data_IF_182896776404
#
_entry.id   IF_182896776404
#
_cell.length_a   1.000
_cell.length_b   1.000
_cell.length_c   1.000
_cell.angle_alpha   90.00
_cell.angle_beta   90.00
_cell.angle_gamma   90.00
#
_symmetry.space_group_name_H-M   'P 1'
#
loop_
_entity.id
_entity.type
_entity.pdbx_description
1 polymer ?
#
# COMPACT_ATOMS: atom_id res chain seq x y z
N UNK A 1 -14.12 12.81 -1.07
CA UNK A 1 -13.94 14.22 -0.97
C UNK A 1 -12.52 14.88 -1.03
N UNK A 2 -12.23 13.98 0.46
CA UNK A 2 -10.77 13.96 0.11
C UNK A 2 -9.63 13.13 -0.47
N UNK A 3 -9.86 12.24 -0.71
CA UNK A 3 -9.14 11.14 -1.69
C UNK A 3 -8.82 12.12 -3.23
N UNK A 4 -10.03 12.86 -3.30
CA UNK A 4 -9.69 13.68 -4.90
C UNK A 4 -8.96 14.72 -4.93
N UNK A 5 -9.25 15.56 -3.84
CA UNK A 5 -8.41 16.91 -3.39
C UNK A 5 -6.74 16.62 -3.11
N UNK A 6 -6.61 15.08 -2.65
CA UNK A 6 -4.96 14.78 -2.44
C UNK A 6 -4.43 14.59 -3.94
N UNK A 7 -4.89 13.93 -4.51
CA UNK A 7 -4.95 13.15 -5.81
C UNK A 7 -4.77 14.11 -7.01
N UNK A 8 -5.45 15.53 -7.07
CA UNK A 8 -5.34 16.74 -7.83
C UNK A 8 -4.00 17.35 -7.23
N UNK A 9 -3.92 17.33 -6.10
CA UNK A 9 -2.90 18.25 -5.51
C UNK A 9 -1.75 18.00 -6.18
N UNK A 10 -1.73 16.56 -5.83
CA UNK A 10 -0.21 15.32 -5.89
C UNK A 10 -0.54 15.33 -7.51
N UNK A 11 -0.86 15.20 -8.63
CA UNK A 11 -0.57 15.07 -9.87
C UNK A 11 -0.15 15.97 -10.58
N UNK A 12 0.97 15.82 -11.55
CA UNK A 12 1.62 16.71 -12.58
C UNK A 12 0.77 17.35 -13.14
N UNK A 13 0.48 18.71 -13.05
CA UNK A 13 -0.26 20.01 -14.05
C UNK A 13 1.03 20.31 -15.49
N UNK A 14 0.10 21.09 -16.40
CA UNK A 14 1.25 21.87 -17.07
C UNK A 14 2.71 21.93 -17.50
N UNK A 15 2.96 23.02 -16.28
CA UNK A 15 4.29 22.89 -15.65
C UNK A 15 4.58 22.42 -14.43
N UNK A 16 5.73 21.81 -14.24
CA UNK A 16 6.36 21.51 -13.40
C UNK A 16 6.73 22.56 -12.22
N UNK A 17 6.77 23.73 -12.41
CA UNK A 17 7.02 25.34 -12.33
C UNK A 17 5.44 25.38 -11.15
N UNK A 18 4.35 24.93 -11.80
CA UNK A 18 3.06 25.42 -10.92
C UNK A 18 2.57 23.67 -10.08
N UNK A 19 3.40 22.88 -10.47
CA UNK A 19 2.90 21.87 -9.76
C UNK A 19 3.42 20.95 -8.39
N UNK A 20 2.93 22.35 -7.29
CA UNK A 20 3.58 22.07 -5.96
C UNK A 20 3.78 20.74 -5.18
N UNK A 21 2.58 20.15 -5.31
CA UNK A 21 1.93 19.11 -4.83
C UNK A 21 2.82 17.42 -5.61
N UNK A 22 3.46 17.69 -7.08
CA UNK A 22 4.16 16.86 -8.01
C UNK A 22 6.28 17.26 -7.03
N UNK A 23 6.27 18.40 -7.17
CA UNK A 23 7.46 18.57 -6.86
C UNK A 23 7.22 17.68 -5.54
N UNK A 24 6.60 18.50 -4.42
CA UNK A 24 6.86 17.68 -3.15
C UNK A 24 7.37 16.01 -3.19
N UNK A 25 6.39 15.64 -4.07
CA UNK A 25 6.62 13.95 -4.54
C UNK A 25 8.43 13.82 -4.65
N UNK A 26 8.49 14.57 -6.26
CA UNK A 26 9.65 14.40 -6.16
C UNK A 26 11.05 15.29 -5.37
N UNK A 27 10.87 16.02 -4.76
CA UNK A 27 11.70 16.06 -3.20
C UNK A 27 11.45 14.60 -1.88
N UNK A 28 10.58 14.35 -1.64
CA UNK A 28 10.26 13.25 -1.11
C UNK A 28 11.15 11.83 -1.95
N UNK A 29 10.69 11.93 -2.89
CA UNK A 29 11.47 10.65 -3.90
C UNK A 29 12.61 11.15 -3.84
N UNK A 30 13.74 11.34 -3.90
CA UNK A 30 15.16 12.31 -3.49
C UNK A 30 15.39 11.90 -2.46
N UNK A 31 14.84 12.17 -1.33
CA UNK A 31 15.06 12.36 -0.09
C UNK A 31 15.25 10.77 0.47
N UNK A 32 14.12 10.50 -0.14
CA UNK A 32 13.78 8.69 0.40
C UNK A 32 15.35 8.00 -0.05
N UNK A 33 15.72 8.71 -1.53
CA UNK A 33 17.24 7.56 -1.55
C UNK A 33 17.81 7.82 -1.18
N UNK A 34 18.21 9.16 -0.07
CA UNK A 34 19.27 9.56 0.33
C UNK A 34 20.46 8.52 1.62
N UNK A 35 19.23 8.22 2.00
CA UNK A 35 19.83 6.60 3.41
C UNK A 35 19.02 6.85 4.36
N UNK A 36 19.46 5.82 5.40
CA UNK A 36 18.81 5.79 6.83
C UNK A 36 18.62 7.01 7.35
N UNK A 37 19.85 7.62 7.35
CA UNK A 37 19.51 8.83 8.45
C UNK A 37 18.16 9.83 7.85
N UNK A 38 18.37 10.28 6.88
CA UNK A 38 17.17 10.89 6.07
C UNK A 38 15.60 10.50 6.09
N UNK A 39 15.82 8.92 6.11
CA UNK A 39 14.55 8.25 6.01
C UNK A 39 14.24 8.35 7.49
N UNK A 40 14.90 7.75 8.14
CA UNK A 40 14.42 8.41 10.44
C UNK A 40 14.17 9.84 10.23
N UNK A 41 14.66 10.56 9.98
CA UNK A 41 14.23 12.59 9.96
C UNK A 41 12.74 12.46 8.75
N UNK A 42 12.26 11.76 8.02
CA UNK A 42 11.11 11.77 7.91
C UNK A 42 10.04 10.62 7.90
N UNK A 43 10.16 9.81 8.77
CA UNK A 43 9.92 9.26 9.34
C UNK A 43 9.58 9.72 10.92
N UNK A 44 10.13 10.26 11.40
CA UNK A 44 9.84 10.85 12.53
C UNK A 44 8.49 12.33 12.64
N UNK A 45 8.76 12.38 11.44
CA UNK A 45 7.81 13.53 10.88
C UNK A 45 6.71 12.98 10.32
N UNK A 46 6.22 11.66 10.00
CA UNK A 46 5.18 10.60 9.88
C UNK A 46 4.95 10.65 8.33
N UNK A 47 5.83 10.69 7.97
CA UNK A 47 5.75 10.61 6.11
C UNK A 47 5.21 9.72 6.13
N UNK A 48 5.75 8.09 6.40
CA UNK A 48 5.37 7.15 6.19
C UNK A 48 3.83 6.44 6.20
N UNK A 49 3.59 6.75 7.39
CA UNK A 49 1.84 7.07 8.03
C UNK A 49 1.31 7.83 7.01
N UNK A 50 1.73 9.11 6.54
CA UNK A 50 0.52 10.10 6.08
C UNK A 50 0.61 9.49 4.71
N UNK A 51 1.66 8.68 3.70
CA UNK A 51 1.35 8.22 2.22
C UNK A 51 0.69 6.95 2.57
N UNK A 52 0.76 6.62 3.47
CA UNK A 52 -0.17 4.69 3.76
C UNK A 52 -1.76 4.99 3.83
N UNK A 53 -2.04 6.58 4.42
CA UNK A 53 -3.12 7.20 4.69
C UNK A 53 -3.82 7.65 3.39
N UNK A 54 -2.93 7.91 2.21
CA UNK A 54 -3.03 8.25 1.07
C UNK A 54 -3.28 7.10 -0.11
N UNK A 55 -2.66 6.39 0.06
CA UNK A 55 -2.49 4.76 -0.23
C UNK A 55 -4.07 4.41 -0.33
N UNK A 56 -4.65 4.22 0.99
CA UNK A 56 -6.09 3.98 1.68
C UNK A 56 -6.82 4.69 0.83
N UNK A 57 -7.07 5.99 0.83
CA UNK A 57 -7.96 6.62 0.43
C UNK A 57 -8.37 6.89 -0.90
N UNK A 58 -6.90 6.33 -2.07
CA UNK A 58 -7.15 5.86 -3.28
C UNK A 58 -7.99 4.54 -3.57
N UNK A 59 -8.11 4.04 -2.73
CA UNK A 59 -9.46 3.19 -3.44
C UNK A 59 -10.49 3.68 -3.84
N UNK A 60 -11.04 5.11 -3.26
CA UNK A 60 -12.07 5.63 -3.24
C UNK A 60 -12.12 6.36 -4.02
N UNK A 61 -10.92 6.56 -5.00
CA UNK A 61 -11.03 7.49 -6.30
C UNK A 61 -12.31 7.15 -7.31
N UNK A 62 -12.92 8.18 -7.87
CA UNK A 62 -13.89 7.98 -8.79
C UNK A 62 -13.24 7.88 -10.08
N UNK A 63 -13.60 6.79 -11.28
CA UNK A 63 -13.21 6.23 -12.63
C UNK A 63 -13.11 8.27 -13.11
N UNK A 64 -11.81 8.32 -13.84
CA UNK A 64 -11.56 8.65 -15.01
C UNK A 64 -12.42 9.54 -15.72
N UNK A 65 -12.53 10.14 -16.56
CA UNK A 65 -13.78 10.67 -17.53
C UNK A 65 -12.37 10.06 -18.82
N UNK A 66 -13.16 9.46 -19.85
CA UNK A 66 -12.47 9.22 -21.24
C UNK A 66 -13.00 10.95 -21.85
N UNK A 67 -12.31 11.86 -21.72
CA UNK A 67 -12.10 12.87 -22.47
C UNK A 67 -11.08 12.73 -23.66
N UNK A 68 -11.73 12.30 -24.93
CA UNK A 68 -11.01 12.55 -25.95
C UNK A 68 -11.07 13.96 -26.48
N UNK A 69 -9.87 14.75 -26.26
CA UNK A 69 -9.46 15.95 -26.95
C UNK A 69 -8.75 16.68 -25.58
N UNK A 70 -7.98 16.78 -25.10
CA UNK A 70 -6.86 17.33 -24.44
C UNK A 70 -6.41 18.54 -25.56
N UNK A 71 -6.05 19.32 -25.19
CA UNK A 71 -4.64 20.49 -26.08
C UNK A 71 -4.03 19.62 -26.41
N UNK A 72 -3.47 19.47 -27.60
CA UNK A 72 -2.25 19.20 -28.37
C UNK A 72 -1.03 18.62 -27.38
N UNK A 73 -0.53 19.45 -26.65
CA UNK A 73 0.45 19.56 -25.70
C UNK A 73 0.15 19.08 -24.15
N UNK A 74 -1.25 18.89 -23.64
CA UNK A 74 -1.60 17.93 -22.45
C UNK A 74 -1.25 16.63 -22.34
N UNK A 75 -0.29 16.29 -21.04
CA UNK A 75 -0.64 14.76 -20.87
C UNK A 75 -1.78 13.97 -20.19
N UNK A 76 -2.38 12.79 -20.90
CA UNK A 76 -3.29 12.83 -20.43
C UNK A 76 -3.96 12.47 -18.92
N UNK A 77 -4.75 12.20 -18.52
CA UNK A 77 -5.17 12.20 -17.40
C UNK A 77 -5.31 10.98 -16.12
N UNK A 78 -5.64 10.13 -17.27
CA UNK A 78 -5.03 8.56 -17.06
C UNK A 78 -3.50 8.45 -16.92
N UNK A 79 -2.64 9.08 -18.17
CA UNK A 79 -0.74 9.43 -17.84
C UNK A 79 -0.35 9.98 -16.10
N UNK A 80 -1.08 11.03 -16.17
CA UNK A 80 -0.81 11.44 -15.06
C UNK A 80 -1.19 11.01 -13.31
N UNK A 81 -2.06 10.01 -13.69
CA UNK A 81 -2.49 9.15 -12.60
C UNK A 81 -1.68 8.01 -12.65
N UNK A 82 -1.25 7.76 -13.35
CA UNK A 82 -0.26 6.12 -14.08
C UNK A 82 1.06 7.09 -13.28
N UNK A 83 1.53 7.82 -13.41
CA UNK A 83 2.90 8.94 -13.23
C UNK A 83 2.80 8.81 -11.09
N UNK A 84 1.75 9.21 -11.13
CA UNK A 84 1.59 9.82 -9.92
C UNK A 84 1.52 7.99 -8.87
N UNK A 85 0.73 7.46 -9.18
CA UNK A 85 0.82 5.82 -8.84
C UNK A 85 2.80 5.45 -8.69
N UNK A 86 2.89 5.43 -9.72
CA UNK A 86 4.60 5.47 -9.80
C UNK A 86 5.98 5.26 -9.01
N UNK A 87 5.38 7.07 -8.68
CA UNK A 87 6.33 7.95 -7.79
C UNK A 87 5.59 7.22 -6.72
N UNK A 88 4.54 7.61 -6.39
CA UNK A 88 3.88 7.13 -4.88
C UNK A 88 4.51 5.87 -4.60
N UNK A 89 4.41 4.79 -5.32
CA UNK A 89 4.56 3.64 -4.98
C UNK A 89 6.17 3.27 -4.64
N UNK A 90 7.30 4.00 -5.77
CA UNK A 90 8.41 4.14 -5.19
C UNK A 90 8.94 4.52 -4.12
N UNK A 91 7.98 5.92 -3.53
CA UNK A 91 8.97 6.61 -2.61
C UNK A 91 8.01 5.52 -0.99
N UNK A 92 7.11 4.99 -1.27
CA UNK A 92 6.72 3.83 0.15
C UNK A 92 8.02 2.45 0.11
N UNK A 93 7.70 2.00 -0.77
CA UNK A 93 8.92 0.86 -1.54
C UNK A 93 10.55 1.35 -0.88
N UNK A 94 10.85 2.76 -1.54
CA UNK A 94 12.18 3.28 -0.95
C UNK A 94 12.78 3.40 0.54
N UNK A 95 11.30 3.95 1.18
CA UNK A 95 11.28 4.07 3.01
C UNK A 95 11.02 2.93 3.58
N UNK A 96 9.88 1.94 2.86
CA UNK A 96 9.91 0.46 3.92
C UNK A 96 10.91 0.00 4.04
N UNK A 97 11.67 0.00 2.89
CA UNK A 97 13.20 -0.83 3.00
C UNK A 97 14.31 -0.63 4.36
N UNK A 98 13.49 0.13 4.97
CA UNK A 98 14.64 0.35 6.39
C UNK A 98 12.83 -0.19 7.60
N UNK A 99 13.74 -0.44 8.74
CA UNK A 99 13.18 -0.58 9.69
C UNK A 99 11.99 0.23 10.15
N UNK A 100 12.91 1.43 10.30
CA UNK A 100 11.83 2.59 11.39
C UNK A 100 10.82 2.94 10.36
N UNK A 101 10.35 2.98 9.09
CA UNK A 101 9.11 3.25 8.75
C UNK A 101 8.16 2.40 9.09
N UNK A 102 8.23 0.97 9.05
CA UNK A 102 7.64 -0.10 9.70
C UNK A 102 7.00 0.26 11.08
N UNK A 103 8.07 0.48 11.68
CA UNK A 103 8.10 0.66 13.40
C UNK A 103 7.10 1.70 13.86
N UNK A 104 7.15 3.05 12.72
CA UNK A 104 6.28 4.05 13.43
C UNK A 104 5.18 3.84 12.68
N UNK A 105 4.61 2.80 11.39
CA UNK A 105 3.22 2.90 11.40
C UNK A 105 2.98 1.57 12.18
N UNK A 106 3.35 0.59 12.91
CA UNK A 106 3.02 0.31 13.97
C UNK A 106 2.29 0.68 15.34
N UNK A 107 3.55 2.05 15.76
CA UNK A 107 3.06 3.07 16.64
C UNK A 107 1.89 3.86 16.20
N UNK A 108 2.02 4.16 14.81
CA UNK A 108 1.01 4.79 14.99
C UNK A 108 -0.65 4.18 14.78
N UNK A 109 -0.58 3.14 14.28
CA UNK A 109 -2.01 2.43 14.16
C UNK A 109 -2.21 2.71 12.78
N UNK A 110 -1.45 2.87 11.93
CA UNK A 110 -1.18 2.60 10.38
C UNK A 110 -1.09 1.66 9.57
N UNK A 111 -0.40 0.33 10.07
CA UNK A 111 0.13 -0.64 9.59
C UNK A 111 -1.23 -1.46 9.08
N UNK A 112 -2.23 -1.44 10.03
CA UNK A 112 -3.47 -2.25 10.07
C UNK A 112 -3.84 -1.69 8.38
N UNK A 113 -4.04 -0.56 8.06
CA UNK A 113 -4.36 0.14 6.68
C UNK A 113 -3.72 -0.75 5.87
N UNK A 114 -2.37 -0.75 5.51
CA UNK A 114 -1.74 -1.50 4.50
C UNK A 114 -2.39 -3.27 4.25
N UNK A 115 -2.76 -3.66 5.42
CA UNK A 115 -3.08 -5.41 5.54
C UNK A 115 -4.38 -4.83 4.67
N UNK A 116 -5.07 -3.96 5.85
CA UNK A 116 -6.49 -4.08 4.83
C UNK A 116 -6.21 -3.61 3.43
N UNK A 117 -5.56 -2.88 2.49
CA UNK A 117 -5.30 -2.03 1.82
C UNK A 117 -5.09 -3.50 0.45
N UNK A 118 -4.57 -4.84 0.88
CA UNK A 118 -4.40 -5.65 -0.11
C UNK A 118 -5.11 -6.76 0.02
N UNK A 119 -6.40 -6.91 0.69
CA UNK A 119 -7.52 -7.60 0.60
C UNK A 119 -8.97 -7.17 0.20
N UNK A 120 -9.11 -5.53 0.39
CA UNK A 120 -10.13 -4.62 0.35
C UNK A 120 -10.26 -4.82 -1.19
N UNK A 121 -11.96 -5.00 -1.57
CA UNK A 121 -12.23 -4.88 -2.47
C UNK A 121 -12.00 -2.96 -3.02
N UNK A 122 -11.91 -2.80 -4.74
CA UNK A 122 -11.58 -1.43 -4.70
C UNK A 122 -12.37 -2.02 -6.27
N UNK A 123 -12.79 -0.74 -7.12
CA UNK A 123 -13.62 -0.68 -8.31
C UNK A 123 -12.41 -0.95 -9.30
N UNK A 124 -12.67 -1.54 -10.28
CA UNK A 124 -11.39 -2.10 -11.29
C UNK A 124 -10.33 -1.43 -11.36
N UNK A 125 -10.88 0.08 -12.02
CA UNK A 125 -9.80 1.31 -12.21
C UNK A 125 -8.97 1.61 -11.14
N UNK A 126 -9.16 0.96 -9.85
CA UNK A 126 -8.45 1.49 -8.86
C UNK A 126 -6.92 -0.04 -8.06
N UNK A 127 -7.48 -0.85 -8.91
CA UNK A 127 -6.95 -2.30 -9.09
C UNK A 127 -5.32 -1.77 -8.84
N UNK A 128 -4.67 -0.80 -9.68
CA UNK A 128 -3.58 -0.27 -9.34
C UNK A 128 -2.58 -0.03 -8.42
N UNK A 129 -3.70 0.56 -7.32
CA UNK A 129 -3.47 1.17 -5.87
C UNK A 129 -3.22 0.00 -5.07
N UNK A 130 -3.91 -0.96 -5.53
CA UNK A 130 -4.05 -2.46 -4.60
C UNK A 130 -3.20 -2.90 -4.77
N UNK A 131 -2.86 -2.97 -5.98
CA UNK A 131 -0.69 -3.77 -6.35
C UNK A 131 0.35 -3.32 -5.88
N UNK A 132 0.13 -1.46 -5.76
CA UNK A 132 0.92 -1.27 -4.98
C UNK A 132 1.00 -1.04 -3.72
N UNK A 133 -0.04 -1.23 -2.88
CA UNK A 133 -0.21 -1.88 -1.40
C UNK A 133 0.76 -2.69 -1.17
N UNK A 134 0.20 -4.30 -2.54
CA UNK A 134 0.69 -5.14 -2.39
C UNK A 134 2.45 -5.35 -1.84
N UNK A 135 3.30 -4.34 -2.97
CA UNK A 135 4.38 -4.00 -3.57
C UNK A 135 5.02 -3.33 -2.00
N UNK A 136 4.45 -2.65 -1.36
CA UNK A 136 5.15 -1.85 -0.36
C UNK A 136 4.60 -2.64 0.88
N UNK A 137 3.95 -3.52 1.33
CA UNK A 137 3.69 -4.43 2.18
C UNK A 137 4.96 -5.95 2.13
N UNK A 138 5.34 -6.24 0.63
CA UNK A 138 6.17 -7.21 0.41
C UNK A 138 7.73 -6.45 0.33
N UNK A 139 7.61 -5.12 0.93
CA UNK A 139 8.43 -4.52 1.09
C UNK A 139 9.25 -4.30 2.21
N UNK A 140 8.02 -4.57 3.24
CA UNK A 140 8.09 -4.48 4.34
C UNK A 140 8.38 -5.90 4.82
N UNK A 141 7.68 -6.67 4.39
CA UNK A 141 8.14 -7.88 4.73
C UNK A 141 9.62 -8.48 4.57
N UNK A 142 10.39 -8.16 3.73
CA UNK A 142 11.97 -8.87 3.35
C UNK A 142 12.36 -7.48 4.59
N UNK A 143 12.11 -6.58 4.37
CA UNK A 143 13.03 -5.45 5.17
C UNK A 143 12.93 -4.57 6.71
N UNK A 144 11.67 -4.69 6.79
CA UNK A 144 10.57 -3.86 7.75
C UNK A 144 10.35 -4.44 9.10
N UNK A 145 10.26 -6.13 8.65
CA UNK A 145 9.87 -6.92 9.86
C UNK A 145 10.99 -6.53 11.44
N UNK A 146 10.21 -6.13 12.05
CA UNK A 146 11.20 -6.57 13.62
C UNK A 146 9.85 -7.28 15.00
N UNK A 147 10.56 -7.88 15.67
CA UNK A 147 9.46 -7.76 16.85
C UNK A 147 8.39 -6.94 17.56
N UNK A 148 8.51 -5.77 17.29
CA UNK A 148 7.29 -4.96 17.61
C UNK A 148 6.71 -4.63 16.31
N UNK A 149 6.63 -4.72 15.29
CA UNK A 149 6.15 -4.95 14.32
C UNK A 149 5.04 -6.50 14.10
N UNK A 150 6.04 -7.49 14.17
CA UNK A 150 5.06 -8.73 14.05
C UNK A 150 4.51 -8.88 15.26
N UNK A 151 4.32 -8.41 16.18
CA UNK A 151 3.71 -8.26 17.69
C UNK A 151 2.39 -7.19 17.79
N UNK A 152 3.13 -6.23 17.19
CA UNK A 152 1.20 -4.89 16.53
C UNK A 152 0.32 -5.49 15.69
N UNK A 153 1.27 -6.41 14.80
CA UNK A 153 0.04 -7.24 13.84
C UNK A 153 -0.67 -8.41 14.24
N UNK A 154 0.11 -9.16 15.00
CA UNK A 154 -0.78 -9.90 16.05
C UNK A 154 -1.55 -9.44 17.26
N UNK A 155 -1.39 -8.45 17.80
CA UNK A 155 -2.43 -7.47 18.76
C UNK A 155 -3.58 -6.92 17.48
N UNK A 156 -3.31 -6.80 16.85
CA UNK A 156 -4.47 -5.95 15.74
C UNK A 156 -4.83 -6.90 14.77
N UNK A 157 -4.73 -8.38 14.97
CA UNK A 157 -5.54 -9.44 13.95
C UNK A 157 -5.75 -9.15 12.62
N UNK A 158 -4.64 -8.50 12.07
CA UNK A 158 -4.59 -7.83 10.47
C UNK A 158 -4.33 -9.13 9.96
N UNK A 159 -3.90 -10.63 9.97
CA UNK A 159 -3.88 -11.87 9.33
C UNK A 159 -5.77 -12.20 9.46
N UNK A 160 -6.51 -12.32 10.64
CA UNK A 160 -7.61 -12.62 10.39
C UNK A 160 -8.52 -11.65 9.80
N UNK A 161 -8.45 -10.37 9.80
CA UNK A 161 -8.65 -9.43 8.74
C UNK A 161 -8.93 -9.59 6.99
N UNK A 162 -7.21 -9.95 6.49
CA UNK A 162 -6.82 -10.12 5.46
C UNK A 162 -8.10 -11.38 5.10
N UNK A 163 -8.10 -12.58 5.96
CA UNK A 163 -8.87 -13.90 5.38
C UNK A 163 -10.39 -13.50 5.79
N UNK A 164 -10.65 -12.38 6.35
CA UNK A 164 -12.45 -12.05 6.16
C UNK A 164 -12.57 -11.25 4.84
N UNK A 165 -11.89 -10.80 4.61
CA UNK A 165 -12.29 -9.58 3.28
C UNK A 165 -12.20 -10.46 2.19
N UNK A 166 -11.18 -11.80 2.05
CA UNK A 166 -10.94 -12.81 0.59
C UNK A 166 -12.48 -13.19 1.06
N UNK A 167 -12.70 -14.07 1.95
CA UNK A 167 -14.00 -14.35 2.26
C UNK A 167 -15.31 -13.98 2.08
N UNK A 168 -15.49 -12.85 2.78
CA UNK A 168 -16.80 -12.56 2.64
C UNK A 168 -17.23 -11.57 1.34
N UNK A 169 -16.09 -11.06 0.70
CA UNK A 169 -16.18 -10.04 -0.74
C UNK A 169 -16.96 -10.71 -1.41
N UNK A 170 -18.35 -10.69 -2.17
CA UNK A 170 -18.90 -10.85 -3.12
C UNK A 170 -18.96 -10.66 -4.44
N UNK A 171 -18.00 -9.46 -4.33
CA UNK A 171 -17.43 -8.77 -5.62
C UNK A 171 -16.18 -8.93 -5.86
N UNK A 172 -15.22 -9.83 -5.20
CA UNK A 172 -14.16 -10.34 -5.52
C UNK A 172 -13.86 -11.44 -6.96
N UNK A 173 -13.31 -11.46 -7.45
CA UNK A 173 -13.14 -12.08 -8.74
C UNK A 173 -12.08 -13.49 -7.97
N UNK A 174 -12.27 -15.01 -8.29
CA UNK A 174 -11.56 -15.75 -7.92
C UNK A 174 -10.10 -15.45 -7.98
N UNK A 175 -9.72 -15.26 -9.45
CA UNK A 175 -8.52 -14.45 -9.74
C UNK A 175 -7.86 -13.29 -8.81
N UNK A 176 -9.05 -12.56 -8.08
CA UNK A 176 -8.48 -11.50 -7.52
C UNK A 176 -8.19 -12.52 -5.75
N UNK A 177 -8.76 -12.86 -5.49
CA UNK A 177 -8.38 -13.88 -4.25
C UNK A 177 -7.53 -14.59 -4.43
N UNK A 178 -6.91 -15.44 -5.45
CA UNK A 178 -5.94 -16.40 -5.67
C UNK A 178 -4.13 -15.06 -5.83
N UNK A 179 -4.34 -14.25 -6.12
CA UNK A 179 -3.56 -12.97 -6.12
C UNK A 179 -2.94 -12.41 -4.67
N UNK A 180 -4.21 -12.13 -4.17
CA UNK A 180 -4.20 -11.39 -2.67
C UNK A 180 -3.79 -12.87 -2.08
N UNK A 181 -4.24 -13.76 -1.98
CA UNK A 181 -3.59 -14.96 -0.87
C UNK A 181 -2.76 -15.25 -0.97
N UNK A 182 -1.89 -15.16 -2.71
CA UNK A 182 -0.62 -15.61 -2.93
C UNK A 182 0.42 -14.09 -2.32
N UNK A 183 0.15 -13.39 -2.20
CA UNK A 183 1.31 -11.94 -1.74
C UNK A 183 0.91 -12.17 -0.47
N UNK A 184 -0.13 -12.61 0.60
CA UNK A 184 -0.41 -12.96 1.83
C UNK A 184 0.16 -14.30 1.86
N UNK A 185 0.49 -14.85 1.68
CA UNK A 185 1.36 -16.02 1.73
C UNK A 185 3.21 -15.79 1.35
N UNK A 186 3.14 -15.35 0.68
CA UNK A 186 4.90 -14.66 0.32
C UNK A 186 5.19 -13.90 1.63
N UNK A 187 3.97 -12.89 2.21
CA UNK A 187 4.52 -12.66 3.85
C UNK A 187 4.43 -12.97 5.06
N UNK A 188 3.80 -14.34 5.28
CA UNK A 188 3.58 -14.82 6.07
C UNK A 188 4.79 -16.10 5.83
N UNK A 189 5.36 -16.71 4.83
CA UNK A 189 6.96 -17.40 4.58
C UNK A 189 7.56 -16.17 4.84
N UNK A 190 7.88 -15.03 4.85
CA UNK A 190 9.31 -14.12 5.22
C UNK A 190 9.18 -13.66 6.95
N UNK A 191 8.07 -13.81 7.41
CA UNK A 191 7.42 -13.26 8.82
C UNK A 191 8.16 -14.19 9.44
N UNK A 192 8.07 -15.71 9.06
CA UNK A 192 8.35 -16.94 9.70
C UNK A 192 10.03 -17.13 10.35
N UNK A 193 10.59 -16.33 9.06
CA UNK A 193 12.04 -16.24 9.62
C UNK A 193 12.18 -15.21 11.07
N UNK A 194 11.46 -14.58 11.32
CA UNK A 194 11.85 -13.15 12.15
C UNK A 194 10.43 -13.81 13.46
N UNK A 195 9.43 -14.60 13.27
CA UNK A 195 8.57 -15.20 14.10
C UNK A 195 7.54 -16.47 13.80
N UNK A 196 7.55 -16.91 14.62
CA UNK A 196 6.03 -18.22 14.13
C UNK A 196 4.98 -17.74 14.55
N UNK A 197 4.99 -16.72 15.39
CA UNK A 197 3.24 -15.92 16.03
C UNK A 197 2.47 -15.78 14.81
N UNK A 198 2.79 -15.48 13.41
CA UNK A 198 2.10 -14.96 12.99
C UNK A 198 1.21 -16.02 11.75
N UNK A 199 2.14 -17.32 11.77
CA UNK A 199 1.94 -18.65 11.11
C UNK A 199 0.82 -18.95 12.14
N UNK A 200 0.97 -19.33 13.46
CA UNK A 200 -0.26 -19.51 14.40
C UNK A 200 -1.33 -18.86 14.29
N UNK A 201 -1.15 -16.99 14.25
CA UNK A 201 -2.59 -16.53 13.69
C UNK A 201 -3.39 -16.73 12.52
N UNK A 202 -2.66 -17.17 11.79
CA UNK A 202 -2.70 -17.78 10.55
C UNK A 202 -4.02 -18.80 10.17
N UNK A 203 -3.29 -19.38 11.43
CA UNK A 203 -3.58 -21.13 12.13
C UNK A 203 -5.18 -21.07 12.55
N UNK A 204 -5.00 -20.10 13.39
CA UNK A 204 -6.16 -19.53 14.37
C UNK A 204 -7.63 -18.88 13.68
N UNK A 205 -7.09 -17.80 12.69
CA UNK A 205 -8.40 -17.47 12.14
C UNK A 205 -8.38 -18.42 10.78
N UNK A 206 -8.44 -19.63 10.97
CA UNK A 206 -9.14 -20.44 9.90
C UNK A 206 -8.70 -20.47 7.99
N UNK A 207 -7.52 -19.72 8.40
CA UNK A 207 -6.63 -19.17 7.66
C UNK A 207 -6.18 -20.62 6.65
N UNK A 208 -5.70 -21.90 6.75
CA UNK A 208 -5.36 -23.13 6.45
C UNK A 208 -7.22 -23.62 5.33
N UNK A 209 -7.76 -23.51 6.43
CA UNK A 209 -9.25 -24.27 6.02
C UNK A 209 -9.80 -23.05 4.79
N UNK A 210 -9.66 -21.53 4.92
CA UNK A 210 -9.90 -20.66 3.56
C UNK A 210 -9.07 -21.70 2.36
N UNK A 211 -7.52 -21.72 2.56
CA UNK A 211 -6.91 -22.12 1.42
C UNK A 211 -7.01 -23.36 1.19
N UNK A 212 -7.78 -24.30 1.31
CA UNK A 212 -8.17 -25.75 1.82
C UNK A 212 -9.61 -25.47 0.25
N UNK A 213 -10.28 -24.60 0.92
CA UNK A 213 -11.39 -24.33 -0.02
C UNK A 213 -11.13 -23.47 -1.42
N UNK A 214 -9.83 -23.03 -1.27
CA UNK A 214 -9.86 -21.99 -2.17
C UNK A 214 -8.68 -23.11 -3.30
N UNK A 215 -8.55 -24.16 -3.51
CA UNK A 215 -7.69 -24.99 -3.98
C UNK A 215 -8.99 -25.64 -4.93
N UNK A 216 -9.92 -26.36 -3.78
CA UNK A 216 -10.88 -27.58 -4.37
C UNK A 216 -11.98 -27.30 -5.26
#
# INVERSE_FOLDING_TARGET
AASRAIVQFLEINHSEETSRGWMLLTVINLLASSGQKTVDCMTTMSVPSTLIKCLYLFFDLPHLPDIPGGAENELPLAERRALLQKVFVQILVKLCHFVSPAEELAQKDDLQLLFSAITSWCPPYNLPWRKSAGEVLMTISRHGLSLNVVKYIHEKECLATCVQNMQQSNDLSPLEIVEMFAGLSCFLKDSSDVSQTLLDDFRTCQGYVFLSDLLL
#
